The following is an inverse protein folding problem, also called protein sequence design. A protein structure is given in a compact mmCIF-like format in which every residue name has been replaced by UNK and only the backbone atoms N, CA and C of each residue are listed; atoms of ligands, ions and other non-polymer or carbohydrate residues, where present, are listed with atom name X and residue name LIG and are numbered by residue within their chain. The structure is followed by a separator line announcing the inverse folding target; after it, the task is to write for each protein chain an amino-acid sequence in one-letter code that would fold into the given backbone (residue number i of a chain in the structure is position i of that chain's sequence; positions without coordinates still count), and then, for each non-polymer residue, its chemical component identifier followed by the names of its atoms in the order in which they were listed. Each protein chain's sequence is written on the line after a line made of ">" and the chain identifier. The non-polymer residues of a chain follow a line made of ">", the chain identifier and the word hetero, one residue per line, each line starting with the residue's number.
data_IF_316820219593
#
_entry.id   IF_316820219593
#
_cell.length_a   1.000
_cell.length_b   1.000
_cell.length_c   1.000
_cell.angle_alpha   90.00
_cell.angle_beta   90.00
_cell.angle_gamma   90.00
#
_symmetry.space_group_name_H-M   'P 1'
#
loop_
_entity.id
_entity.type
_entity.pdbx_description
1 polymer ?
#
# COMPACT_ATOMS: atom_id res chain seq x y z
N UNK A 1 -2.77 1.74 2.35
CA UNK A 1 -2.76 1.29 2.66
C UNK A 1 -3.37 1.02 4.27
N UNK A 2 -3.05 0.20 4.84
CA UNK A 2 -3.97 -0.77 5.94
C UNK A 2 -2.73 -1.26 6.89
N UNK A 3 -3.62 -1.70 8.53
CA UNK A 3 -2.82 -2.08 9.17
C UNK A 3 -3.94 -3.81 8.59
N UNK A 4 -2.38 -4.64 8.75
CA UNK A 4 -2.93 -6.13 8.46
C UNK A 4 -2.01 -7.26 9.49
N UNK A 5 -3.51 -7.72 10.75
CA UNK A 5 -2.96 -8.86 11.49
C UNK A 5 -3.99 -10.68 11.37
N UNK A 6 -4.39 -10.73 12.38
CA UNK A 6 -5.50 -11.62 12.39
C UNK A 6 -6.67 -11.39 11.01
N UNK A 7 -7.07 -9.61 11.07
CA UNK A 7 -7.85 -9.24 10.50
C UNK A 7 -7.18 -8.88 9.14
N UNK A 8 -7.69 -8.92 7.91
CA UNK A 8 -6.93 -8.59 6.86
C UNK A 8 -6.98 -6.93 6.48
N UNK A 9 -7.70 -6.27 6.59
CA UNK A 9 -8.19 -4.70 6.45
C UNK A 9 -8.57 -4.76 8.19
N UNK A 10 -7.64 -3.92 8.85
CA UNK A 10 -7.77 -3.14 9.93
C UNK A 10 -6.78 -1.97 9.87
N UNK A 11 -7.19 -0.96 11.21
CA UNK A 11 -6.35 0.16 11.58
C UNK A 11 -4.88 0.13 11.90
N UNK A 12 -4.22 1.28 11.23
CA UNK A 12 -4.80 2.31 10.66
C UNK A 12 -4.65 2.55 9.63
N UNK A 13 -5.07 3.51 9.14
CA UNK A 13 -5.24 3.89 7.40
C UNK A 13 -3.25 4.46 7.31
N UNK A 14 -3.17 4.02 6.21
CA UNK A 14 -1.97 4.15 5.88
C UNK A 14 -1.84 5.17 4.38
N UNK A 15 -1.70 6.26 4.70
CA UNK A 15 -1.91 7.27 3.53
C UNK A 15 -0.53 7.42 2.57
N UNK A 16 -0.52 7.86 1.51
CA UNK A 16 0.46 7.54 0.48
C UNK A 16 0.82 9.31 0.04
N UNK A 17 0.73 10.14 1.25
CA UNK A 17 1.03 11.09 1.06
C UNK A 17 1.10 11.67 2.44
N UNK A 18 2.20 13.09 2.59
CA UNK A 18 2.18 13.63 4.17
C UNK A 18 3.27 14.16 3.98
N UNK A 19 3.62 14.73 5.22
CA UNK A 19 5.01 15.69 5.41
C UNK A 19 5.72 14.49 6.82
N UNK A 20 6.90 14.50 6.38
CA UNK A 20 8.19 13.99 7.10
C UNK A 20 8.00 14.55 8.65
N UNK A 21 7.57 12.53 9.41
CA UNK A 21 8.11 13.42 10.88
C UNK A 21 6.13 14.01 11.15
N UNK A 22 5.09 13.53 10.93
CA UNK A 22 3.94 13.65 11.17
C UNK A 22 3.09 12.48 10.99
N UNK A 23 1.86 12.60 11.32
CA UNK A 23 1.45 11.51 11.65
C UNK A 23 1.37 10.31 12.37
N UNK A 24 0.60 9.25 12.77
CA UNK A 24 0.67 8.24 13.72
C UNK A 24 2.15 7.49 13.65
N UNK A 25 2.21 7.58 15.06
CA UNK A 25 3.91 7.41 15.35
C UNK A 25 3.82 5.64 15.01
N UNK A 26 5.23 5.58 14.79
CA UNK A 26 5.47 3.92 13.88
C UNK A 26 5.75 3.39 15.32
N UNK A 27 5.44 2.09 15.99
CA UNK A 27 6.25 1.30 16.89
C UNK A 27 6.62 -0.24 16.39
N UNK A 28 7.91 -0.88 17.03
CA UNK A 28 8.26 -1.95 16.69
C UNK A 28 6.92 -3.19 17.46
N UNK A 29 7.28 -4.35 16.17
CA UNK A 29 6.13 -4.83 16.40
C UNK A 29 4.64 -4.38 15.40
N UNK A 30 4.43 -3.12 14.78
CA UNK A 30 3.15 -2.94 13.83
C UNK A 30 3.50 -3.75 12.93
N UNK A 31 1.93 -4.32 11.98
CA UNK A 31 1.96 -5.16 10.49
C UNK A 31 1.44 -4.05 9.75
N UNK A 32 1.80 -3.28 8.60
CA UNK A 32 0.54 -2.87 7.37
C UNK A 32 1.07 -2.68 6.30
N UNK A 33 0.18 -2.78 5.41
CA UNK A 33 0.62 -2.29 3.70
C UNK A 33 0.74 -1.12 2.99
N UNK A 34 1.43 -0.91 2.45
CA UNK A 34 2.31 -0.08 1.31
C UNK A 34 1.71 -0.32 0.27
N UNK A 35 0.70 0.37 -0.26
CA UNK A 35 -0.19 0.15 -1.87
C UNK A 35 -0.59 1.20 -2.72
N UNK A 36 0.18 2.03 -2.71
CA UNK A 36 -0.44 3.19 -4.07
C UNK A 36 -0.63 2.61 -5.00
N UNK A 37 -1.80 3.32 -5.84
CA UNK A 37 -2.03 3.21 -6.75
C UNK A 37 -1.46 4.71 -7.89
N UNK A 38 -0.82 4.27 -8.66
CA UNK A 38 -0.15 5.55 -9.22
C UNK A 38 -0.86 5.46 -10.64
N UNK A 39 -1.65 6.49 -11.08
CA UNK A 39 -2.61 7.02 -12.19
C UNK A 39 -1.68 7.80 -13.33
N UNK A 40 -1.21 7.05 -14.74
CA UNK A 40 -0.89 8.57 -15.75
C UNK A 40 -1.72 9.51 -16.28
N UNK A 41 -2.59 9.40 -15.39
CA UNK A 41 -3.98 10.75 -15.70
C UNK A 41 -4.24 11.19 -14.50
N UNK A 42 -5.46 11.41 -14.35
CA UNK A 42 -5.69 12.33 -13.23
C UNK A 42 -5.63 11.21 -11.71
N UNK A 43 -5.93 11.58 -10.57
CA UNK A 43 -6.00 11.08 -9.78
C UNK A 43 -7.74 10.22 -8.69
N UNK A 44 -8.59 11.29 -10.11
CA UNK A 44 -10.26 10.76 -9.95
C UNK A 44 -10.59 9.23 -10.19
N UNK A 45 -11.10 8.36 -9.37
CA UNK A 45 -11.59 6.72 -10.15
C UNK A 45 -12.93 6.90 -9.59
N UNK A 46 -13.15 5.79 -10.49
CA UNK A 46 -14.76 4.96 -10.41
C UNK A 46 -14.37 3.69 -9.92
N UNK A 47 -15.89 2.94 -8.73
CA UNK A 47 -15.87 2.04 -8.48
C UNK A 47 -16.74 1.26 -9.47
N UNK A 48 -16.67 0.39 -9.85
CA UNK A 48 -17.09 -0.69 -10.95
C UNK A 48 -18.22 -0.95 -9.66
N UNK A 49 -19.64 -1.72 -10.65
CA UNK A 49 -20.79 -2.81 -9.73
C UNK A 49 -20.79 -3.27 -9.29
N UNK A 50 -19.27 -4.00 -8.62
CA UNK A 50 -18.70 -5.20 -7.99
C UNK A 50 -18.74 -4.30 -6.34
N UNK A 51 -18.80 -3.24 -6.55
CA UNK A 51 -18.35 -2.86 -5.36
C UNK A 51 -16.99 -3.07 -4.86
N UNK A 52 -15.92 -3.32 -5.65
CA UNK A 52 -14.77 -3.34 -5.37
C UNK A 52 -13.95 -2.40 -6.29
N UNK A 53 -13.88 -3.01 -7.64
CA UNK A 53 -13.03 -3.05 -8.58
C UNK A 53 -12.91 -0.87 -8.91
N UNK A 54 -12.16 -0.59 -8.83
CA UNK A 54 -11.64 0.85 -8.74
C UNK A 54 -10.68 0.92 -10.42
N UNK A 55 -11.25 1.90 -10.92
CA UNK A 55 -10.85 2.32 -12.31
C UNK A 55 -10.40 3.83 -12.26
N UNK A 56 -9.30 3.99 -13.64
CA UNK A 56 -9.19 5.79 -13.21
C UNK A 56 -10.76 6.23 -13.84
N UNK A 57 -11.11 7.49 -13.86
CA UNK A 57 -12.40 8.06 -14.51
C UNK A 57 -12.00 8.23 -15.54
N UNK A 58 -10.77 9.15 -15.77
CA UNK A 58 -10.48 9.12 -17.59
C UNK A 58 -9.97 8.32 -18.62
N UNK A 59 -10.42 7.18 -17.53
CA UNK A 59 -9.76 5.97 -18.56
C UNK A 59 -8.12 5.80 -18.57
N UNK A 60 -7.24 7.15 -18.17
CA UNK A 60 -6.10 6.44 -18.32
C UNK A 60 -4.94 5.27 -17.42
N UNK A 61 -3.82 4.78 -18.29
CA UNK A 61 -3.55 4.05 -17.44
C UNK A 61 -3.15 4.04 -16.00
N UNK A 62 -3.32 3.08 -14.70
CA UNK A 62 -3.43 3.20 -13.37
C UNK A 62 -1.96 1.17 -13.21
N UNK A 63 -1.35 1.69 -12.05
CA UNK A 63 -0.69 0.55 -11.62
C UNK A 63 -0.50 0.81 -10.02
N UNK A 64 -0.74 -0.59 -9.57
CA UNK A 64 -0.59 -0.78 -7.73
C UNK A 64 0.22 -1.99 -7.70
N UNK A 65 1.35 -1.83 -6.89
CA UNK A 65 1.99 -2.79 -6.19
C UNK A 65 1.73 -2.51 -4.37
N UNK A 66 1.95 -3.98 -3.89
CA UNK A 66 1.66 -3.59 -2.60
C UNK A 66 2.84 -4.52 -1.85
N UNK A 67 3.26 -3.94 -0.50
CA UNK A 67 3.84 -4.85 0.08
C UNK A 67 3.32 -4.70 1.73
N UNK A 68 3.73 -5.88 1.95
CA UNK A 68 3.35 -6.12 3.68
C UNK A 68 4.87 -6.07 4.73
N UNK A 69 4.81 -4.42 5.32
CA UNK A 69 6.11 -4.28 5.98
C UNK A 69 5.75 -4.57 7.67
N UNK A 70 6.20 -5.53 8.20
CA UNK A 70 6.57 -5.23 9.65
C UNK A 70 7.98 -4.27 10.53
N UNK A 71 6.99 -3.49 11.58
CA UNK A 71 8.04 -3.11 11.82
C UNK A 71 9.28 -3.84 13.39
N UNK A 72 10.32 -3.27 13.42
CA UNK A 72 11.68 -3.89 13.91
C UNK A 72 11.89 -3.37 15.10
N UNK A 73 12.67 -4.08 15.93
CA UNK A 73 12.79 -2.91 16.79
C UNK A 73 14.23 -1.64 16.44
N UNK A 74 15.04 -2.41 15.27
CA UNK A 74 16.34 -1.63 14.65
C UNK A 74 15.52 -0.92 12.92
N UNK A 75 14.41 -1.19 12.78
CA UNK A 75 13.84 -1.00 10.92
C UNK A 75 12.82 -1.45 10.71
N UNK A 76 12.61 -1.74 9.96
CA UNK A 76 11.86 -2.90 8.94
C UNK A 76 11.89 -3.90 8.08
N UNK A 77 10.52 -5.01 8.19
CA UNK A 77 11.30 -6.31 6.97
C UNK A 77 10.11 -6.02 6.22
N UNK A 78 10.14 -6.63 5.09
CA UNK A 78 9.41 -6.85 4.13
C UNK A 78 8.68 -8.61 3.93
N UNK A 79 7.47 -8.58 4.30
CA UNK A 79 7.13 -9.77 4.34
C UNK A 79 6.97 -10.42 2.88
N UNK A 80 6.19 -9.77 2.00
CA UNK A 80 6.52 -9.94 0.69
C UNK A 80 7.48 -9.22 -0.61
N UNK A 81 8.43 -9.82 -0.25
CA UNK A 81 9.36 -9.56 -1.40
C UNK A 81 9.25 -10.76 -2.28
N UNK A 82 10.36 -10.36 -3.45
CA UNK A 82 9.84 -11.28 -4.64
C UNK A 82 11.04 -12.56 -4.15
N UNK A 83 10.05 -14.04 -3.83
CA UNK A 83 11.03 -15.41 -3.82
C UNK A 83 12.31 -15.00 -4.86
N UNK A 84 12.20 -14.76 -6.00
CA UNK A 84 13.47 -14.28 -7.09
C UNK A 84 14.30 -13.62 -6.98
N UNK A 85 13.89 -12.37 -6.00
CA UNK A 85 15.00 -11.44 -5.63
C UNK A 85 14.88 -10.30 -6.82
N UNK A 86 14.04 -10.25 -7.29
CA UNK A 86 13.46 -8.92 -8.20
C UNK A 86 12.99 -7.69 -7.27
N UNK A 87 13.39 -6.82 -7.48
CA UNK A 87 13.26 -5.71 -7.01
C UNK A 87 12.33 -4.53 -7.72
N UNK A 88 12.33 -4.70 -9.06
CA UNK A 88 11.39 -3.71 -9.82
C UNK A 88 10.79 -5.06 -10.96
N UNK A 89 9.69 -4.54 -11.26
CA UNK A 89 8.47 -5.39 -12.11
C UNK A 89 9.87 -6.14 -13.56
N UNK A 90 9.02 -7.06 -13.85
CA UNK A 90 7.84 -7.67 -13.58
C UNK A 90 8.67 -9.19 -12.10
N UNK A 91 7.97 -9.12 -11.55
CA UNK A 91 8.49 -9.57 -10.30
C UNK A 91 8.50 -11.51 -10.55
#
# INVERSE_FOLDING_TARGET
>A
GHGISNTFHELPNILHYGKKNTGLEIYPGMTFTIEPMINAGKYNVKILNDGWTAVTKDKSLSAQFEHTVGITENGYEIFTESVKGYTKPPY
#
